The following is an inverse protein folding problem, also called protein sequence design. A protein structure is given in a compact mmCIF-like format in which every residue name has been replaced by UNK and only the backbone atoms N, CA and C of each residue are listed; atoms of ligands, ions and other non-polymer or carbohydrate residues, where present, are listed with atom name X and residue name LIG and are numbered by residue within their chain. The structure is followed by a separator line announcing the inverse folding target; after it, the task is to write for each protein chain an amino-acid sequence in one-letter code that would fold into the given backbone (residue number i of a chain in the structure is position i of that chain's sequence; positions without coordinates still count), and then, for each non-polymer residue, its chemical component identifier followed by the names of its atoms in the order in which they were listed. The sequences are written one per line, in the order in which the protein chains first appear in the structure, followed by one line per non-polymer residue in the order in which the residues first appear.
data_IF_092197985825
#
_entry.id   IF_092197985825
#
_cell.length_a   1.000
_cell.length_b   1.000
_cell.length_c   1.000
_cell.angle_alpha   90.00
_cell.angle_beta   90.00
_cell.angle_gamma   90.00
#
_symmetry.space_group_name_H-M   'P 1'
#
loop_
_entity.id
_entity.type
_entity.pdbx_description
1 polymer ?
#
# COMPACT_ATOMS: atom_id res chain seq x y z
N UNK A 1 -10.07 9.31 -2.10
CA UNK A 1 -10.98 8.62 -1.19
C UNK A 1 -10.38 9.15 0.29
N UNK A 2 -11.40 9.38 1.33
CA UNK A 2 -10.59 9.94 2.50
C UNK A 2 -9.63 8.82 2.88
N UNK A 3 -9.52 7.79 2.84
CA UNK A 3 -8.38 7.27 3.67
C UNK A 3 -7.26 7.22 2.89
N UNK A 4 -7.23 7.57 1.37
CA UNK A 4 -5.66 8.14 0.88
C UNK A 4 -5.54 9.42 1.04
N UNK A 5 -6.03 10.35 1.77
CA UNK A 5 -6.38 11.92 1.96
C UNK A 5 -5.29 11.60 3.61
N UNK A 6 -6.19 10.99 4.28
CA UNK A 6 -5.90 10.80 5.71
C UNK A 6 -4.21 10.10 5.76
N UNK A 7 -3.79 9.28 5.12
CA UNK A 7 -2.52 8.53 4.83
C UNK A 7 -1.48 9.64 4.16
N UNK A 8 -2.21 10.33 2.74
CA UNK A 8 -0.90 11.58 2.19
C UNK A 8 -0.40 12.23 3.68
N UNK A 9 -1.88 12.78 3.84
CA UNK A 9 -1.30 13.61 5.08
C UNK A 9 -0.57 13.36 6.20
N UNK A 10 -0.70 12.13 7.00
CA UNK A 10 -0.03 11.35 7.90
C UNK A 10 1.36 11.26 7.33
N UNK A 11 1.42 10.81 6.21
CA UNK A 11 3.28 10.29 5.96
C UNK A 11 3.57 11.50 5.59
N UNK A 12 3.37 12.70 4.61
CA UNK A 12 3.72 14.11 4.65
C UNK A 12 4.36 14.29 6.00
N UNK A 13 3.71 13.95 7.10
CA UNK A 13 4.42 14.28 8.82
C UNK A 13 5.61 13.45 8.97
N UNK A 14 5.93 12.44 8.43
CA UNK A 14 6.86 11.81 8.32
C UNK A 14 8.50 11.85 7.67
N UNK A 15 7.96 13.24 6.77
CA UNK A 15 9.74 13.83 6.15
C UNK A 15 10.10 14.46 7.24
N UNK A 16 11.88 14.18 6.85
CA UNK A 16 12.38 14.65 8.04
C UNK A 16 12.48 16.30 7.90
N UNK A 17 12.19 16.97 6.78
CA UNK A 17 12.00 18.34 6.73
C UNK A 17 10.91 18.75 6.49
N UNK A 18 9.84 19.37 7.00
CA UNK A 18 8.53 19.99 7.25
C UNK A 18 8.71 21.16 5.65
N UNK A 19 9.62 21.87 6.05
CA UNK A 19 9.76 23.38 5.73
C UNK A 19 9.70 22.94 4.12
N UNK A 20 9.87 22.10 3.27
CA UNK A 20 10.42 21.66 2.06
C UNK A 20 9.22 21.12 1.63
N UNK A 21 7.68 21.32 2.27
CA UNK A 21 6.71 21.17 1.61
C UNK A 21 6.23 21.89 0.31
N UNK A 22 5.67 21.70 -0.49
CA UNK A 22 5.39 22.72 -2.06
C UNK A 22 4.20 22.30 -1.90
N UNK A 23 3.36 23.27 -2.77
CA UNK A 23 1.63 23.27 -2.97
C UNK A 23 1.40 22.10 -3.65
N UNK A 24 2.62 21.49 -4.44
CA UNK A 24 1.88 20.00 -5.60
C UNK A 24 1.85 18.94 -4.67
N UNK A 25 2.81 19.22 -2.91
CA UNK A 25 2.68 17.77 -2.14
C UNK A 25 1.28 17.77 -1.43
N UNK A 26 0.53 18.60 -1.65
CA UNK A 26 -1.12 18.86 -0.66
C UNK A 26 -1.83 18.64 -2.07
N UNK A 27 -1.65 19.31 -3.25
CA UNK A 27 -3.18 19.01 -4.13
C UNK A 27 -2.61 18.00 -5.47
N UNK A 28 -1.76 17.18 -5.56
CA UNK A 28 -1.48 16.41 -6.14
C UNK A 28 -0.55 16.32 -7.56
N UNK A 29 -0.81 18.03 -7.93
CA UNK A 29 -0.61 18.64 -9.11
C UNK A 29 1.28 18.14 -9.85
N UNK A 30 2.26 18.39 -8.34
CA UNK A 30 3.81 18.00 -8.27
C UNK A 30 4.15 17.31 -7.39
N UNK A 31 3.92 16.29 -7.22
CA UNK A 31 3.91 15.47 -5.60
C UNK A 31 5.71 15.50 -5.62
N UNK A 32 6.53 16.31 -4.56
CA UNK A 32 7.84 15.76 -4.59
C UNK A 32 8.25 14.26 -3.77
N UNK A 33 8.58 13.55 -4.84
CA UNK A 33 8.72 12.42 -3.71
C UNK A 33 10.26 11.83 -3.27
N UNK A 34 10.30 11.79 -2.02
CA UNK A 34 11.57 12.18 -1.35
C UNK A 34 12.15 10.49 -1.18
N UNK A 35 13.34 10.58 -1.72
CA UNK A 35 14.27 8.79 -1.08
C UNK A 35 13.52 8.17 0.17
N UNK A 36 13.16 7.05 -0.18
CA UNK A 36 12.55 7.00 1.12
C UNK A 36 13.97 5.50 1.82
N UNK A 37 13.79 6.09 3.17
CA UNK A 37 14.68 5.53 4.23
C UNK A 37 13.92 4.92 5.13
N UNK A 38 14.66 3.50 6.28
CA UNK A 38 14.24 2.87 7.11
C UNK A 38 13.17 3.50 8.03
N UNK A 39 13.56 4.56 8.52
CA UNK A 39 13.05 5.47 9.88
C UNK A 39 11.38 6.09 9.45
N UNK A 40 11.89 6.43 7.73
CA UNK A 40 10.54 6.50 7.06
C UNK A 40 9.41 5.93 6.55
N UNK A 41 9.76 4.54 5.94
CA UNK A 41 9.05 3.59 5.40
C UNK A 41 8.50 2.65 6.76
N UNK A 42 9.18 2.22 7.62
CA UNK A 42 8.49 1.86 8.49
C UNK A 42 7.26 2.36 9.30
N UNK A 43 7.82 3.35 9.95
CA UNK A 43 6.20 4.09 10.23
C UNK A 43 5.28 4.53 9.26
N UNK A 44 5.53 4.66 7.78
CA UNK A 44 4.12 4.90 7.00
C UNK A 44 3.57 3.93 6.41
N UNK A 45 4.23 2.34 7.02
CA UNK A 45 3.84 0.99 6.73
C UNK A 45 2.67 1.18 8.27
N UNK A 46 2.87 1.56 8.85
CA UNK A 46 2.10 1.56 10.62
C UNK A 46 0.69 2.61 10.18
N UNK A 47 1.11 3.92 9.45
CA UNK A 47 -0.11 4.71 8.95
C UNK A 47 -0.91 3.72 7.74
N UNK A 48 -0.56 2.97 6.85
CA UNK A 48 -1.27 2.59 5.89
C UNK A 48 -1.96 1.71 6.47
N UNK A 49 -1.62 1.14 7.51
CA UNK A 49 -2.52 0.00 8.46
C UNK A 49 -3.29 0.53 9.29
N UNK A 50 -2.85 1.77 9.82
CA UNK A 50 -4.11 2.24 10.89
C UNK A 50 -5.68 2.83 9.63
N UNK A 51 -4.80 3.71 8.74
CA UNK A 51 -6.20 4.09 7.45
C UNK A 51 -6.46 2.73 6.98
N UNK A 52 -6.32 1.80 6.67
CA UNK A 52 -6.97 0.65 6.56
C UNK A 52 -7.82 0.08 7.78
N UNK A 53 -7.62 -0.15 8.68
CA UNK A 53 -8.34 -0.54 9.61
C UNK A 53 -9.91 0.35 9.67
N UNK A 54 -9.35 1.98 9.42
CA UNK A 54 -10.55 2.87 9.87
C UNK A 54 -11.03 2.86 8.57
N UNK A 55 -10.71 2.63 7.35
CA UNK A 55 -11.66 2.12 5.77
C UNK A 55 -12.23 1.45 6.53
N UNK A 56 -11.45 -0.15 7.18
CA UNK A 56 -12.16 -1.29 7.26
C UNK A 56 -13.75 -1.04 7.97
N UNK A 57 -13.50 -1.05 9.00
CA UNK A 57 -14.46 -0.60 10.24
C UNK A 57 -15.23 0.48 9.77
N UNK A 58 -15.77 1.53 8.94
CA UNK A 58 -16.55 2.28 8.17
C UNK A 58 -17.06 1.45 6.75
N UNK A 59 -16.68 0.62 6.16
CA UNK A 59 -16.96 0.07 5.23
C UNK A 59 -17.35 -1.00 4.93
N UNK A 60 -17.29 -2.16 6.25
CA UNK A 60 -17.73 -3.43 6.55
C UNK A 60 -17.83 -3.90 8.00
N UNK A 61 -19.33 -3.50 7.87
CA UNK A 61 -19.87 -3.62 9.26
C UNK A 61 -19.07 -4.90 9.81
N UNK A 62 -19.10 -6.00 9.49
CA UNK A 62 -18.94 -7.42 9.99
C UNK A 62 -17.28 -7.25 10.64
N UNK A 63 -16.23 -6.59 9.62
CA UNK A 63 -15.05 -5.84 10.50
C UNK A 63 -15.03 -4.98 11.90
N UNK A 64 -15.77 -4.19 11.63
CA UNK A 64 -16.00 -3.41 13.18
C UNK A 64 -16.72 -4.59 14.10
N UNK A 65 -16.95 -5.87 14.15
CA UNK A 65 -17.35 -6.52 14.95
C UNK A 65 -16.72 -7.45 15.38
N UNK A 66 -15.44 -7.50 14.48
CA UNK A 66 -14.36 -8.48 14.66
C UNK A 66 -13.39 -8.36 15.88
N UNK A 67 -13.09 -9.44 16.84
CA UNK A 67 -11.75 -9.30 17.60
C UNK A 67 -10.99 -8.47 16.74
N UNK A 68 -10.25 -8.30 18.23
CA UNK A 68 -8.46 -7.42 17.36
C UNK A 68 -7.82 -8.15 17.13
N UNK A 69 -7.81 -9.59 17.62
CA UNK A 69 -6.08 -10.39 17.02
C UNK A 69 -7.47 -10.68 15.29
N UNK A 70 -8.32 -10.74 15.54
CA UNK A 70 -8.84 -11.43 13.57
C UNK A 70 -8.69 -9.80 12.91
N UNK A 71 -9.21 -8.46 13.40
CA UNK A 71 -8.47 -7.39 13.41
C UNK A 71 -7.16 -7.59 12.61
N UNK A 72 -5.96 -7.32 13.57
CA UNK A 72 -5.05 -7.68 13.07
C UNK A 72 -4.28 -8.56 12.05
N UNK A 73 -4.92 -10.06 12.34
CA UNK A 73 -4.66 -10.91 11.27
C UNK A 73 -4.97 -10.66 9.87
N UNK A 74 -6.52 -9.69 9.32
CA UNK A 74 -6.27 -9.10 8.05
C UNK A 74 -5.69 -7.90 7.29
N UNK A 75 -5.37 -7.54 8.81
CA UNK A 75 -4.13 -6.51 8.34
C UNK A 75 -2.89 -6.67 7.91
N UNK A 76 -2.47 -7.46 8.12
CA UNK A 76 -1.03 -8.15 8.33
C UNK A 76 -0.74 -8.55 6.60
N UNK A 77 -2.03 -8.92 5.93
CA UNK A 77 -2.41 -9.25 4.11
C UNK A 77 -0.64 -8.37 3.40
N UNK A 78 0.01 -8.60 2.98
CA UNK A 78 0.62 -7.99 2.25
C UNK A 78 -0.31 -7.64 0.63
N UNK A 79 -0.92 -8.32 0.49
CA UNK A 79 -1.78 -7.93 -1.08
C UNK A 79 -2.27 -6.67 -1.24
N UNK A 80 -3.36 -6.09 -0.14
CA UNK A 80 -3.61 -4.75 -0.03
C UNK A 80 -2.43 -3.55 0.31
N UNK A 81 -1.54 -4.23 0.83
CA UNK A 81 -0.35 -3.03 0.37
C UNK A 81 0.05 -2.75 -0.52
N UNK A 82 0.75 -4.41 -1.43
CA UNK A 82 0.65 -4.13 -2.48
C UNK A 82 -0.05 -3.67 -3.47
N UNK A 83 -1.10 -3.95 -3.70
CA UNK A 83 -2.20 -3.12 -4.83
C UNK A 83 -2.40 -1.52 -4.58
N UNK A 84 -2.11 -1.62 -2.79
CA UNK A 84 -2.49 0.36 -2.66
C UNK A 84 -1.14 0.88 -3.44
N UNK A 85 -0.13 0.09 -3.51
CA UNK A 85 0.83 0.98 -4.15
C UNK A 85 1.07 0.81 -5.88
N UNK A 86 0.65 -0.26 -6.34
CA UNK A 86 0.74 -0.60 -7.68
C UNK A 86 -0.15 0.53 -8.43
N UNK A 87 -1.36 0.53 -7.82
CA UNK A 87 -2.43 1.23 -8.33
C UNK A 87 -1.89 3.48 -8.13
N UNK A 88 -0.82 3.44 -7.25
CA UNK A 88 -1.03 4.49 -6.67
C UNK A 88 0.37 4.91 -7.64
N UNK A 89 1.48 4.14 -8.41
CA UNK A 89 2.42 4.29 -9.60
C UNK A 89 1.79 4.35 -10.46
N UNK A 90 0.92 3.36 -10.64
CA UNK A 90 0.03 4.04 -12.35
C UNK A 90 -0.68 5.55 -12.15
N UNK A 91 -1.02 5.78 -11.21
CA UNK A 91 -1.40 7.26 -11.59
C UNK A 91 -0.98 7.80 -11.64
N UNK A 92 0.69 8.48 -10.75
CA UNK A 92 2.02 9.03 -10.61
C UNK A 92 2.62 8.64 -11.69
N UNK A 93 2.61 7.66 -12.12
CA UNK A 93 4.07 7.46 -13.34
C UNK A 93 3.34 7.56 -14.75
N UNK A 94 2.00 7.83 -15.08
CA UNK A 94 1.76 8.68 -15.86
C UNK A 94 2.50 9.84 -16.64
N UNK A 95 2.88 10.24 -15.61
CA UNK A 95 3.73 11.81 -15.78
C UNK A 95 5.47 11.80 -15.55
N UNK A 96 5.62 10.11 -15.75
CA UNK A 96 7.21 9.90 -15.25
C UNK A 96 7.51 9.05 -15.78
N UNK A 97 8.11 8.67 -17.05
CA UNK A 97 8.33 7.26 -17.84
C UNK A 97 9.20 6.28 -18.21
N UNK A 98 10.27 7.28 -17.27
CA UNK A 98 11.65 6.27 -17.37
C UNK A 98 12.15 6.50 -16.39
N UNK A 99 11.73 6.35 -15.08
CA UNK A 99 12.82 6.20 -13.78
C UNK A 99 12.29 4.92 -12.98
N UNK A 100 12.91 3.71 -12.62
CA UNK A 100 12.35 2.95 -12.12
C UNK A 100 12.38 3.03 -9.94
N UNK A 101 11.25 3.55 -10.20
CA UNK A 101 10.28 3.69 -8.66
C UNK A 101 9.53 2.64 -8.27
N UNK A 102 10.06 2.20 -7.10
CA UNK A 102 9.40 1.59 -6.06
C UNK A 102 8.67 2.80 -5.07
N UNK A 103 7.54 2.75 -5.36
CA UNK A 103 6.93 3.85 -3.95
C UNK A 103 6.50 2.34 -2.97
N UNK A 104 7.60 3.05 -1.99
CA UNK A 104 7.31 2.45 -0.57
C UNK A 104 6.07 2.92 0.24
N UNK A 105 5.92 4.53 -0.01
CA UNK A 105 4.49 5.05 0.47
C UNK A 105 4.34 6.11 -0.70
N UNK A 106 2.96 6.42 0.00
CA UNK A 106 2.62 7.79 -1.22
C UNK A 106 3.10 8.85 -1.33
N UNK A 107 4.65 9.27 -0.31
CA UNK A 107 5.35 10.29 -0.05
C UNK A 107 6.70 10.03 -0.39
N UNK A 108 7.13 8.26 -0.77
CA UNK A 108 8.38 8.15 -0.80
C UNK A 108 8.67 7.40 -1.50
N UNK A 109 10.01 7.16 -2.37
CA UNK A 109 9.89 6.35 -3.61
C UNK A 109 11.67 5.92 -3.33
N UNK A 110 12.01 4.25 -3.87
CA UNK A 110 12.45 3.53 -3.49
C UNK A 110 13.13 3.51 -5.12
N UNK A 111 14.79 3.66 -5.34
CA UNK A 111 15.16 3.22 -6.58
C UNK A 111 17.05 2.73 -6.49
N UNK A 112 17.17 2.42 -7.46
CA UNK A 112 18.44 2.02 -7.24
C UNK A 112 19.45 2.63 -6.24
N UNK A 113 19.76 4.01 -6.70
CA UNK A 113 20.55 5.20 -5.51
C UNK A 113 19.78 4.99 -4.03
N UNK A 114 18.84 5.42 -3.78
CA UNK A 114 18.16 5.33 -2.69
C UNK A 114 18.00 4.08 -1.73
N UNK A 115 18.31 3.12 -2.49
CA UNK A 115 18.48 1.75 -1.94
C UNK A 115 19.51 1.61 -1.39
N UNK A 116 20.88 1.80 -1.83
CA UNK A 116 21.96 2.33 -1.46
C UNK A 116 22.35 2.46 0.33
N UNK A 117 21.45 3.90 0.44
CA UNK A 117 21.05 4.42 1.89
C UNK A 117 20.31 4.49 2.53
N UNK A 118 18.85 3.93 1.87
CA UNK A 118 17.97 3.00 2.97
C UNK A 118 18.19 2.68 4.12
N UNK A 119 19.21 2.03 4.27
CA UNK A 119 19.57 1.23 5.85
C UNK A 119 20.80 2.49 6.45
N UNK A 120 20.71 3.41 6.01
CA UNK A 120 21.42 4.20 6.96
C UNK A 120 21.01 4.90 8.25
N UNK A 121 19.39 5.09 8.18
CA UNK A 121 18.95 5.35 9.33
C UNK A 121 18.01 3.91 10.40
N UNK A 122 18.88 2.66 9.81
CA UNK A 122 18.14 1.86 10.64
C UNK A 122 18.81 1.48 11.88
N UNK A 123 18.37 1.61 13.26
CA UNK A 123 18.64 1.41 13.98
C UNK A 123 19.34 0.05 15.03
N UNK A 124 18.81 -0.78 13.79
CA UNK A 124 19.28 -2.55 14.14
C UNK A 124 20.85 -2.78 13.21
N UNK A 125 21.77 -3.64 14.30
CA UNK A 125 22.99 -4.57 13.11
C UNK A 125 22.10 -5.29 12.06
N UNK A 126 22.53 -5.14 11.00
CA UNK A 126 21.53 -6.11 10.19
C UNK A 126 22.74 -6.12 9.22
N UNK A 127 22.86 -7.26 8.66
CA UNK A 127 23.48 -7.45 6.93
C UNK A 127 22.94 -6.58 5.77
N UNK A 128 23.36 -4.97 5.89
CA UNK A 128 22.62 -4.50 4.77
C UNK A 128 22.69 -4.97 3.45
N UNK A 129 24.14 -5.60 2.77
CA UNK A 129 23.94 -5.97 1.47
C UNK A 129 23.25 -6.92 1.30
N UNK A 130 22.42 -7.76 2.37
CA UNK A 130 22.19 -8.95 1.96
C UNK A 130 20.56 -7.98 2.16
N UNK A 131 19.74 -7.38 2.96
CA UNK A 131 18.68 -6.72 2.91
C UNK A 131 18.76 -6.42 1.70
N UNK A 132 19.46 -5.56 1.16
CA UNK A 132 19.56 -4.39 0.03
C UNK A 132 19.07 -5.80 -1.44
N UNK A 133 19.68 -6.88 -1.61
CA UNK A 133 19.62 -7.90 -2.46
C UNK A 133 17.95 -8.12 -2.26
N UNK A 134 17.98 -8.89 -1.23
CA UNK A 134 16.55 -9.42 -0.77
C UNK A 134 15.32 -8.14 -1.53
N UNK A 135 15.66 -6.83 -0.80
CA UNK A 135 14.53 -6.09 -2.00
C UNK A 135 14.29 -5.77 -3.05
N UNK A 136 15.98 -5.64 -3.77
CA UNK A 136 16.13 -5.86 -5.04
C UNK A 136 15.25 -6.64 -6.15
N UNK A 137 15.65 -7.83 -5.60
CA UNK A 137 14.78 -9.43 -5.88
C UNK A 137 13.45 -9.51 -5.69
N UNK A 138 13.19 -9.00 -4.58
CA UNK A 138 11.33 -8.58 -4.37
C UNK A 138 10.90 -7.00 -5.49
N UNK A 139 11.44 -6.53 -5.63
CA UNK A 139 11.22 -5.20 -6.52
C UNK A 139 10.97 -5.84 -7.53
N UNK A 140 11.81 -6.35 -8.26
CA UNK A 140 11.68 -6.89 -9.38
C UNK A 140 10.73 -7.80 -9.72
N UNK A 141 10.87 -8.54 -8.53
CA UNK A 141 9.43 -9.76 -8.77
C UNK A 141 8.08 -8.98 -8.84
N UNK A 142 7.95 -7.73 -8.28
CA UNK A 142 6.60 -7.56 -7.74
C UNK A 142 6.18 -6.62 -9.20
N UNK A 143 7.26 -6.17 -10.09
CA UNK A 143 7.16 -5.48 -11.01
C UNK A 143 7.37 -6.36 -12.28
N UNK A 144 7.75 -7.09 -12.39
CA UNK A 144 6.93 -7.79 -13.62
C UNK A 144 5.73 -8.89 -13.58
N UNK A 145 5.08 -9.27 -12.22
CA UNK A 145 4.25 -10.01 -11.84
C UNK A 145 3.00 -8.60 -12.02
N UNK A 146 3.08 -7.49 -11.36
CA UNK A 146 1.82 -6.45 -11.40
C UNK A 146 1.71 -5.61 -12.42
N UNK A 147 2.82 -5.02 -12.33
CA UNK A 147 2.94 -3.39 -13.00
C UNK A 147 2.34 -3.61 -14.56
N UNK A 148 2.67 -5.00 -15.38
CA UNK A 148 1.84 -4.88 -16.47
C UNK A 148 0.41 -5.58 -16.39
N UNK A 149 0.19 -6.12 -15.78
CA UNK A 149 -1.44 -6.86 -15.69
C UNK A 149 -2.06 -5.08 -14.92
N UNK A 150 -2.02 -3.91 -14.10
CA UNK A 150 -1.65 -2.91 -13.90
C UNK A 150 -1.70 -1.76 -14.59
N UNK A 151 -1.04 -1.75 -15.81
CA UNK A 151 -1.05 -1.03 -17.32
C UNK A 151 -2.02 -1.62 -17.93
N UNK A 152 -2.33 -2.47 -17.98
CA UNK A 152 -3.70 -3.74 -18.94
C UNK A 152 -4.67 -2.93 -18.61
N UNK A 153 -5.05 -3.55 -17.46
CA UNK A 153 -6.27 -3.49 -16.63
C UNK A 153 -6.83 -2.12 -16.43
N UNK A 154 -5.90 -1.03 -16.11
CA UNK A 154 -6.77 0.48 -16.07
C UNK A 154 -7.29 0.74 -15.22
N UNK A 155 -7.73 0.19 -14.33
CA UNK A 155 -8.74 0.17 -13.39
C UNK A 155 -9.18 1.54 -12.91
N UNK A 156 -10.55 1.87 -12.92
CA UNK A 156 -11.00 3.36 -12.36
C UNK A 156 -10.87 3.32 -10.90
N UNK A 157 -11.02 4.39 -9.92
CA UNK A 157 -11.72 4.54 -8.74
C UNK A 157 -12.31 3.31 -8.02
N UNK A 158 -13.31 3.22 -9.04
CA UNK A 158 -14.19 2.13 -8.05
C UNK A 158 -13.69 0.59 -8.02
N UNK A 159 -13.44 0.04 -9.58
CA UNK A 159 -12.85 -0.94 -9.60
C UNK A 159 -11.32 -0.96 -8.52
N UNK A 160 -10.76 -0.37 -8.63
CA UNK A 160 -9.66 -0.01 -7.24
C UNK A 160 -10.18 -0.27 -5.92
N UNK A 161 -11.44 0.15 -5.89
CA UNK A 161 -11.68 0.11 -4.24
C UNK A 161 -12.24 -1.57 -4.18
N UNK A 162 -13.19 -2.13 -5.46
CA UNK A 162 -13.59 -3.15 -5.13
C UNK A 162 -12.24 -4.44 -5.20
N UNK A 163 -10.70 -4.16 -6.08
CA UNK A 163 -10.09 -4.89 -5.71
C UNK A 163 -9.28 -5.15 -4.36
N UNK A 164 -9.46 -3.63 -3.89
CA UNK A 164 -8.69 -3.36 -2.50
C UNK A 164 -9.85 -4.08 -1.89
N UNK A 165 -11.03 -4.53 -1.74
CA UNK A 165 -11.69 -4.81 -0.73
C UNK A 165 -12.01 -6.63 -0.91
N UNK A 166 -11.49 -7.20 -2.12
CA UNK A 166 -11.19 -8.56 -2.50
C UNK A 166 -10.00 -9.33 -1.86
N UNK A 167 -8.85 -7.93 -1.91
CA UNK A 167 -7.61 -8.12 -1.45
C UNK A 167 -7.44 -8.41 0.21
N UNK A 168 -8.40 -7.02 1.01
CA UNK A 168 -8.38 -7.06 2.26
C UNK A 168 -8.94 -8.37 2.39
N UNK A 169 -10.12 -8.57 2.20
CA UNK A 169 -10.95 -9.93 2.48
C UNK A 169 -10.32 -11.02 1.92
N UNK A 170 -8.80 -11.79 1.98
CA UNK A 170 -8.25 -12.52 0.97
C UNK A 170 -8.75 -14.14 1.81
N UNK A 171 -8.68 -14.76 0.95
CA UNK A 171 -8.98 -16.68 1.59
C UNK A 171 -8.02 -16.95 2.39
N UNK A 172 -6.19 -16.63 1.94
CA UNK A 172 -5.45 -16.98 2.78
C UNK A 172 -5.11 -17.19 4.23
N UNK A 173 -5.76 -15.70 4.55
CA UNK A 173 -6.19 -15.73 6.26
C UNK A 173 -7.05 -16.11 6.64
N UNK A 174 -8.44 -16.14 5.65
CA UNK A 174 -9.70 -17.14 5.84
C UNK A 174 -9.16 -18.65 6.51
N UNK A 175 -8.55 -18.51 5.68
CA UNK A 175 -7.94 -20.52 5.57
C UNK A 175 -7.87 -20.85 6.95
N UNK A 176 -6.78 -20.17 7.66
CA UNK A 176 -6.65 -20.67 8.72
C UNK A 176 -7.33 -20.42 10.24
N UNK A 177 -8.49 -19.31 9.58
CA UNK A 177 -9.56 -18.93 10.90
C UNK A 177 -10.95 -19.05 10.49
N UNK A 178 -11.35 -19.88 11.13
CA UNK A 178 -13.06 -20.60 9.97
C UNK A 178 -13.92 -19.19 10.56
N UNK A 179 -14.10 -18.17 11.85
CA UNK A 179 -14.70 -17.47 11.78
C UNK A 179 -14.45 -16.03 10.47
N UNK A 180 -13.29 -15.88 10.15
CA UNK A 180 -12.75 -15.09 9.29
C UNK A 180 -13.23 -15.51 7.98
N UNK A 181 -13.11 -16.86 7.89
CA UNK A 181 -13.51 -17.85 6.64
C UNK A 181 -15.26 -17.41 5.89
N UNK A 182 -15.64 -17.54 6.82
CA UNK A 182 -17.17 -17.61 6.05
C UNK A 182 -17.51 -16.03 6.02
N UNK A 183 -17.20 -14.92 6.88
CA UNK A 183 -17.00 -13.80 6.93
C UNK A 183 -16.46 -13.02 5.79
N UNK A 184 -15.66 -13.68 5.60
CA UNK A 184 -14.71 -13.19 4.04
C UNK A 184 -15.20 -13.50 2.89
N UNK A 185 -15.99 -14.76 2.94
CA UNK A 185 -16.56 -15.54 1.84
C UNK A 185 -17.73 -14.73 1.15
N UNK A 186 -18.73 -14.58 2.35
CA UNK A 186 -19.73 -13.73 2.31
C UNK A 186 -19.25 -12.23 1.56
N UNK A 187 -18.56 -11.34 2.13
CA UNK A 187 -17.96 -9.86 1.47
C UNK A 187 -17.46 -9.76 0.32
N UNK A 188 -16.62 -11.05 -0.21
CA UNK A 188 -15.94 -11.36 -1.56
C UNK A 188 -17.21 -11.18 -2.52
N UNK A 189 -18.60 -12.30 -2.12
CA UNK A 189 -19.23 -12.56 -3.10
C UNK A 189 -20.13 -11.39 -3.26
N UNK A 190 -20.46 -10.58 -2.22
CA UNK A 190 -21.03 -9.05 -2.34
C UNK A 190 -20.58 -8.29 -3.68
N UNK A 191 -19.44 -7.90 -3.12
CA UNK A 191 -18.03 -7.31 -3.86
C UNK A 191 -18.13 -7.72 -5.27
N UNK A 192 -17.74 -9.42 -5.42
CA UNK A 192 -17.90 -9.84 -7.09
C UNK A 192 -19.34 -9.61 -7.67
N UNK A 193 -20.31 -9.59 -6.64
CA UNK A 193 -22.18 -9.57 -7.44
C UNK A 193 -21.67 -8.05 -8.29
N UNK A 194 -21.57 -7.20 -7.48
CA UNK A 194 -21.71 -5.79 -7.35
C UNK A 194 -20.89 -5.16 -8.94
N UNK A 195 -19.69 -6.21 -8.76
CA UNK A 195 -18.84 -5.69 -9.72
C UNK A 195 -18.92 -6.30 -11.09
N UNK A 196 -20.16 -7.21 -11.12
CA UNK A 196 -21.02 -7.69 -12.52
C UNK A 196 -22.07 -7.35 -13.30
N UNK A 197 -22.89 -6.22 -12.18
CA UNK A 197 -23.74 -5.36 -12.10
C UNK A 197 -23.04 -4.26 -12.69
N UNK A 198 -22.14 -3.81 -13.03
CA UNK A 198 -21.40 -2.51 -13.42
C UNK A 198 -21.19 -2.80 -15.09
#
# INVERSE_FOLDING_TARGET
SLMCLTRKTAELGTRPKPSDLKQGDFDGSNINFTPGTYSMVVPNGRIFVGALCDFANVTFPEFAELTAVNKVLLNTNRITRTLSREFHEILSLRKHQNNYFSFASYTTIVNDESMKSFLNDCPFETNKQEVIEALKANAERTKTMHRELFHRLKPDDVEFCALMGLAFWNNVVAAVNEELSSVSETIRGVILSEMHEV
#
